data_IF_501817985821
#
_entry.id   IF_501817985821
#
_cell.length_a   1.000
_cell.length_b   1.000
_cell.length_c   1.000
_cell.angle_alpha   90.00
_cell.angle_beta   90.00
_cell.angle_gamma   90.00
#
_symmetry.space_group_name_H-M   'P 1'
#
loop_
_entity.id
_entity.type
_entity.pdbx_description
1 polymer ?
#
# COMPACT_ATOMS: atom_id res chain seq x y z
N UNK A 1 -36.35 11.12 1.57
CA UNK A 1 -35.47 10.73 2.24
C UNK A 1 -35.02 12.00 2.43
N UNK A 2 -34.39 13.03 3.10
CA UNK A 2 -33.65 14.33 3.29
C UNK A 2 -32.10 14.14 2.12
N UNK A 3 -32.72 15.11 1.67
CA UNK A 3 -31.52 16.10 0.48
C UNK A 3 -30.38 16.56 1.68
N UNK A 4 -29.02 15.89 1.73
CA UNK A 4 -28.26 16.47 2.28
C UNK A 4 -26.96 17.72 1.43
N UNK A 5 -28.21 18.35 1.52
CA UNK A 5 -26.89 20.00 0.87
C UNK A 5 -25.69 19.89 1.85
N UNK A 6 -24.52 19.35 1.13
CA UNK A 6 -23.12 19.82 2.02
C UNK A 6 -23.43 21.25 2.43
N UNK A 7 -23.35 21.34 3.40
CA UNK A 7 -23.18 23.03 3.81
C UNK A 7 -21.58 22.93 3.93
N UNK A 8 -20.99 24.07 2.95
CA UNK A 8 -19.63 23.80 2.76
C UNK A 8 -19.10 24.85 4.01
N UNK A 9 -18.24 24.61 4.26
CA UNK A 9 -17.49 24.81 5.76
C UNK A 9 -17.73 26.50 5.95
N UNK A 10 -18.36 27.08 7.05
CA UNK A 10 -18.57 28.50 7.11
C UNK A 10 -17.46 29.32 7.83
N UNK A 11 -16.52 28.32 8.25
CA UNK A 11 -15.07 28.63 8.71
C UNK A 11 -13.95 29.50 7.38
N UNK A 12 -14.03 28.84 6.20
CA UNK A 12 -13.51 28.99 5.07
C UNK A 12 -13.80 30.74 4.70
N UNK A 13 -15.34 30.95 4.74
CA UNK A 13 -15.40 32.13 4.52
C UNK A 13 -14.91 33.05 5.72
N UNK A 14 -15.20 32.86 6.37
CA UNK A 14 -14.70 33.77 8.00
C UNK A 14 -12.99 33.98 8.16
N UNK A 15 -12.62 32.76 7.16
CA UNK A 15 -10.94 33.30 7.12
C UNK A 15 -10.47 34.00 6.11
N UNK A 16 -11.38 34.18 4.83
CA UNK A 16 -11.01 34.94 3.44
C UNK A 16 -11.62 36.12 3.75
N UNK A 17 -12.61 36.74 4.60
CA UNK A 17 -13.46 37.80 5.06
C UNK A 17 -12.67 38.80 5.82
N UNK A 18 -11.81 37.82 6.77
CA UNK A 18 -10.40 38.47 8.08
C UNK A 18 -9.45 38.60 7.04
N UNK A 19 -8.79 37.93 5.87
CA UNK A 19 -7.78 38.50 5.42
C UNK A 19 -8.47 39.73 4.60
N UNK A 20 -9.00 39.69 3.62
CA UNK A 20 -10.14 41.08 2.78
C UNK A 20 -9.84 42.11 4.00
N UNK A 21 -10.47 41.73 4.64
CA UNK A 21 -10.55 42.93 5.61
C UNK A 21 -8.98 43.55 6.50
N UNK A 22 -7.86 42.54 7.38
CA UNK A 22 -7.16 42.77 7.01
C UNK A 22 -6.46 43.68 6.23
N UNK A 23 -6.19 43.05 4.82
CA UNK A 23 -5.39 43.90 4.04
C UNK A 23 -6.11 45.11 3.51
N UNK A 24 -7.35 45.24 3.92
CA UNK A 24 -7.76 46.48 3.29
C UNK A 24 -7.48 47.63 4.75
N UNK A 25 -6.90 47.15 6.06
CA UNK A 25 -6.48 48.08 6.97
C UNK A 25 -5.11 48.58 6.37
N UNK A 26 -4.57 47.18 6.02
CA UNK A 26 -2.72 47.39 5.50
C UNK A 26 -2.72 49.04 4.36
N UNK A 27 -4.03 48.57 3.37
CA UNK A 27 -3.75 49.57 2.41
C UNK A 27 -4.16 50.71 2.85
N UNK A 28 -5.03 51.07 3.39
CA UNK A 28 -5.17 52.12 3.86
C UNK A 28 -4.37 52.88 5.37
N UNK A 29 -3.32 51.96 5.86
CA UNK A 29 -2.04 52.83 7.05
C UNK A 29 -1.23 52.50 5.87
N UNK A 30 -0.93 52.27 4.95
CA UNK A 30 0.09 52.36 3.77
C UNK A 30 -0.04 54.14 2.96
N UNK A 31 -1.88 54.45 2.36
CA UNK A 31 -1.98 55.46 2.14
C UNK A 31 -1.97 56.75 3.03
N UNK A 32 -2.05 56.52 4.48
CA UNK A 32 -1.47 57.16 5.37
C UNK A 32 -0.37 57.71 5.73
N UNK A 33 0.84 56.84 5.60
CA UNK A 33 2.53 56.67 5.75
C UNK A 33 2.86 57.56 4.25
N UNK A 34 1.69 58.05 3.56
CA UNK A 34 2.28 58.65 2.51
C UNK A 34 3.05 57.62 1.45
N UNK A 35 2.55 56.69 1.11
CA UNK A 35 3.30 55.63 -0.33
C UNK A 35 2.46 56.40 -1.10
N UNK A 36 3.40 56.80 -2.13
CA UNK A 36 2.84 56.62 -3.71
C UNK A 36 1.60 55.54 -3.89
N UNK A 37 0.20 55.97 -4.28
CA UNK A 37 -0.78 55.49 -4.73
C UNK A 37 -0.31 53.73 -6.04
N UNK A 38 0.13 54.42 -6.81
CA UNK A 38 0.82 53.34 -8.11
C UNK A 38 1.67 52.05 -7.10
N UNK A 39 1.86 52.22 -6.16
CA UNK A 39 2.58 51.32 -5.37
C UNK A 39 2.31 50.70 -4.66
N UNK A 40 0.92 51.35 -4.30
CA UNK A 40 -0.53 50.32 -3.37
C UNK A 40 -1.00 49.40 -4.71
N UNK A 41 -1.40 50.65 -5.40
CA UNK A 41 -2.41 49.59 -6.79
C UNK A 41 -1.31 48.52 -7.52
N UNK A 42 -0.13 48.44 -7.52
CA UNK A 42 0.96 47.54 -7.76
C UNK A 42 1.08 46.13 -6.85
N UNK A 43 1.08 46.65 -5.94
CA UNK A 43 0.85 45.35 -4.81
C UNK A 43 -0.58 44.55 -4.62
N UNK A 44 -1.43 45.68 -4.33
CA UNK A 44 -2.98 44.91 -4.88
C UNK A 44 -2.94 44.01 -6.06
N UNK A 45 -2.65 44.57 -7.10
CA UNK A 45 -2.10 43.47 -8.53
C UNK A 45 -1.49 42.47 -8.35
N UNK A 46 -0.42 42.26 -7.71
CA UNK A 46 0.54 41.59 -7.49
C UNK A 46 0.03 40.48 -6.82
N UNK A 47 0.03 41.00 -5.64
CA UNK A 47 -1.19 39.64 -4.26
C UNK A 47 -2.75 39.25 -4.81
N UNK A 48 -3.71 40.02 -5.85
CA UNK A 48 -4.73 39.72 -6.33
C UNK A 48 -3.71 38.21 -7.81
N UNK A 49 -2.76 38.69 -8.15
CA UNK A 49 -2.54 37.66 -9.23
C UNK A 49 -1.49 36.56 -7.98
N UNK A 50 -1.51 36.64 -7.72
CA UNK A 50 -0.50 35.79 -6.39
C UNK A 50 -1.51 35.04 -5.82
N UNK A 51 -2.31 35.05 -5.40
CA UNK A 51 -3.87 34.68 -4.87
C UNK A 51 -4.44 33.68 -6.26
N UNK A 52 -4.73 34.32 -7.02
CA UNK A 52 -5.23 34.19 -8.35
C UNK A 52 -4.29 32.90 -8.84
N UNK A 53 -3.12 32.95 -9.02
CA UNK A 53 -2.30 31.54 -9.26
C UNK A 53 -2.17 30.62 -8.64
N UNK A 54 -2.25 30.59 -7.09
CA UNK A 54 -2.40 29.63 -6.04
C UNK A 54 -3.79 29.58 -5.76
N UNK A 55 -4.75 29.81 -6.06
CA UNK A 55 -6.22 29.24 -6.00
C UNK A 55 -6.66 29.10 -7.01
N UNK A 56 -6.07 28.33 -8.14
CA UNK A 56 -6.64 27.50 -9.31
C UNK A 56 -5.73 26.26 -9.57
N UNK A 57 -7.12 25.05 -9.14
CA UNK A 57 -6.92 23.85 -8.89
C UNK A 57 -5.96 23.35 -10.00
N UNK A 58 -4.84 22.68 -9.34
CA UNK A 58 -3.78 22.54 -9.95
C UNK A 58 -4.06 21.49 -11.53
N UNK A 59 -3.62 22.22 -12.90
CA UNK A 59 -4.00 20.99 -13.74
C UNK A 59 -3.61 19.79 -13.46
N UNK A 60 -2.83 19.07 -12.85
CA UNK A 60 -2.03 18.20 -12.36
C UNK A 60 -3.09 16.66 -12.15
N UNK A 61 -3.83 16.77 -11.47
CA UNK A 61 -4.49 15.68 -10.78
C UNK A 61 -5.16 14.55 -11.92
N UNK A 62 -5.60 15.11 -12.94
CA UNK A 62 -5.53 14.17 -14.12
C UNK A 62 -4.56 14.29 -14.77
N UNK A 63 -3.37 14.54 -14.75
CA UNK A 63 -2.13 13.83 -15.00
C UNK A 63 -1.36 12.43 -14.40
N UNK A 64 -1.73 12.93 -12.71
CA UNK A 64 -1.19 11.91 -12.20
C UNK A 64 -1.93 10.73 -12.20
N UNK A 65 -3.53 10.63 -12.71
CA UNK A 65 -3.94 9.50 -13.20
C UNK A 65 -3.22 8.39 -14.30
N UNK A 66 -2.77 9.46 -15.65
CA UNK A 66 -2.12 8.70 -16.20
C UNK A 66 -0.83 8.28 -16.19
N UNK A 67 -0.17 8.74 -15.03
CA UNK A 67 1.24 8.26 -14.83
C UNK A 67 1.02 7.34 -13.84
N UNK A 68 0.09 6.72 -12.49
CA UNK A 68 -0.08 6.08 -12.69
C UNK A 68 -0.44 5.04 -13.29
N UNK A 69 -1.07 5.14 -14.18
CA UNK A 69 -1.74 4.03 -15.40
C UNK A 69 -0.40 3.21 -15.23
N UNK A 70 0.78 3.88 -16.25
CA UNK A 70 1.92 3.92 -16.71
C UNK A 70 2.76 3.38 -15.74
N UNK A 71 3.13 3.60 -14.80
CA UNK A 71 3.81 2.79 -13.48
C UNK A 71 2.59 1.91 -13.48
N UNK A 72 1.44 1.41 -12.91
CA UNK A 72 0.78 0.43 -12.66
C UNK A 72 0.54 -0.89 -13.92
N UNK A 73 0.80 -0.07 -15.02
CA UNK A 73 1.12 -1.24 -16.40
C UNK A 73 2.50 -1.69 -16.35
N UNK A 74 3.34 -1.07 -16.11
CA UNK A 74 4.79 -1.24 -16.34
C UNK A 74 4.67 -3.06 -15.10
N UNK A 75 4.11 -2.34 -13.89
CA UNK A 75 4.56 -3.20 -13.12
C UNK A 75 3.08 -4.43 -12.90
N UNK A 76 2.45 -4.41 -13.92
CA UNK A 76 1.20 -5.37 -14.59
C UNK A 76 1.59 -6.66 -15.11
N UNK A 77 2.68 -5.90 -15.46
CA UNK A 77 3.71 -6.65 -16.88
C UNK A 77 3.81 -8.19 -16.26
N UNK A 78 3.77 -9.16 -16.99
CA UNK A 78 4.64 -10.00 -16.70
C UNK A 78 5.86 -10.31 -16.99
N UNK A 79 6.77 -9.40 -17.14
CA UNK A 79 7.93 -9.40 -17.80
C UNK A 79 9.17 -9.77 -16.25
N UNK A 80 10.07 -10.75 -16.36
CA UNK A 80 10.49 -11.72 -15.94
C UNK A 80 11.63 -10.82 -14.90
N UNK A 81 11.75 -9.37 -14.67
CA UNK A 81 11.66 -8.77 -14.04
C UNK A 81 11.14 -8.81 -12.89
N UNK A 82 11.70 -9.15 -11.05
CA UNK A 82 10.97 -9.34 -10.42
C UNK A 82 10.90 -8.10 -9.49
N UNK A 83 9.65 -7.61 -9.41
CA UNK A 83 9.49 -6.22 -8.85
C UNK A 83 9.80 -6.20 -7.57
N UNK A 84 9.98 -5.46 -6.16
CA UNK A 84 9.96 -5.11 -5.04
C UNK A 84 8.57 -5.18 -4.64
N UNK A 85 8.56 -5.09 -3.66
CA UNK A 85 7.11 -4.97 -2.45
C UNK A 85 7.18 -3.29 -2.30
N UNK A 86 8.40 -3.01 -2.07
CA UNK A 86 8.54 -1.42 -1.82
C UNK A 86 7.60 -0.64 -3.26
N UNK A 87 8.12 -1.06 -4.35
CA UNK A 87 8.00 -0.27 -5.83
C UNK A 87 6.55 -0.34 -5.89
N UNK A 88 5.97 -1.70 -5.48
CA UNK A 88 4.24 -2.22 -5.78
C UNK A 88 3.60 -0.69 -4.58
N UNK A 89 3.99 -0.99 -3.53
CA UNK A 89 3.44 -0.06 -2.36
C UNK A 89 3.69 1.25 -2.57
N UNK A 90 4.50 1.94 -3.16
CA UNK A 90 4.98 3.38 -3.91
C UNK A 90 3.65 3.29 -4.66
N UNK A 91 3.70 2.70 -5.89
CA UNK A 91 2.63 3.25 -6.61
C UNK A 91 0.97 2.68 -6.70
N UNK A 92 0.95 1.88 -5.40
CA UNK A 92 -0.49 1.54 -5.12
C UNK A 92 -1.39 3.16 -3.92
N UNK A 93 0.44 3.96 -3.28
CA UNK A 93 0.14 4.97 -2.45
C UNK A 93 -0.01 5.95 -3.24
N UNK A 94 0.39 6.21 -4.81
CA UNK A 94 -0.43 7.10 -5.64
C UNK A 94 -1.55 6.94 -5.90
N UNK A 95 -2.29 5.69 -6.39
CA UNK A 95 -3.41 5.43 -6.81
C UNK A 95 -4.57 5.83 -5.53
N UNK A 96 -4.06 5.22 -4.61
CA UNK A 96 -4.85 5.25 -2.75
C UNK A 96 -5.29 7.26 -3.21
N UNK A 97 -4.29 8.06 -3.02
CA UNK A 97 -3.97 9.44 -3.27
C UNK A 97 -5.10 9.88 -4.18
N UNK A 98 -5.17 9.61 -4.90
CA UNK A 98 -6.06 9.80 -6.09
C UNK A 98 -7.56 8.84 -6.29
N UNK A 99 -7.72 8.37 -5.40
CA UNK A 99 -9.08 8.30 -4.74
C UNK A 99 -9.69 9.03 -3.55
N UNK A 100 -8.79 9.43 -3.24
CA UNK A 100 -8.89 10.35 -2.04
C UNK A 100 -9.18 12.24 -2.42
N UNK A 101 -8.69 12.06 -3.85
CA UNK A 101 -8.45 13.25 -3.77
C UNK A 101 -9.71 13.94 -5.01
N UNK A 102 -10.28 12.83 -5.66
CA UNK A 102 -11.13 12.89 -6.64
C UNK A 102 -12.89 12.41 -6.50
N UNK A 103 -13.63 13.14 -6.68
CA UNK A 103 -14.72 13.21 -6.33
C UNK A 103 -15.74 11.81 -7.69
N UNK A 104 -15.41 10.79 -7.23
CA UNK A 104 -16.11 9.84 -8.69
C UNK A 104 -14.35 9.45 -9.18
N UNK A 105 -13.84 9.10 -8.78
CA UNK A 105 -12.67 8.27 -9.88
C UNK A 105 -12.73 7.49 -10.54
N UNK A 106 -11.88 7.40 -11.77
CA UNK A 106 -12.64 6.57 -12.99
C UNK A 106 -12.75 4.92 -12.16
N UNK A 107 -13.54 4.00 -12.93
CA UNK A 107 -13.56 2.66 -12.37
C UNK A 107 -12.28 1.83 -13.10
N UNK A 108 -11.45 2.20 -13.70
CA UNK A 108 -10.13 1.57 -14.30
C UNK A 108 -8.60 1.94 -12.71
N UNK A 109 -9.03 2.71 -11.78
CA UNK A 109 -8.60 3.02 -11.08
C UNK A 109 -8.78 2.17 -10.26
N UNK A 110 -9.76 1.76 -9.98
CA UNK A 110 -10.46 0.73 -8.93
C UNK A 110 -9.63 -0.64 -9.30
N UNK A 111 -10.27 -0.75 -10.43
CA UNK A 111 -9.55 -2.11 -11.15
C UNK A 111 -7.77 -2.24 -10.73
N UNK A 112 -7.10 -1.27 -11.50
CA UNK A 112 -5.80 -1.01 -11.29
C UNK A 112 -5.61 -1.61 -9.86
N UNK A 113 -5.88 -0.65 -9.09
CA UNK A 113 -5.78 -0.75 -7.35
C UNK A 113 -5.88 -2.12 -6.94
N UNK A 114 -6.82 -2.59 -6.98
CA UNK A 114 -6.96 -4.16 -6.92
C UNK A 114 -6.43 -5.07 -7.64
N UNK A 115 -5.81 -5.25 -8.66
CA UNK A 115 -4.77 -5.67 -9.38
C UNK A 115 -3.37 -5.81 -8.60
N UNK A 116 -3.15 -4.45 -7.91
CA UNK A 116 -1.72 -4.32 -7.79
C UNK A 116 -1.79 -4.63 -6.21
N UNK A 117 -2.63 -4.91 -5.69
CA UNK A 117 -2.60 -5.56 -4.10
C UNK A 117 -2.69 -7.02 -4.35
N UNK A 118 -3.45 -7.30 -5.24
CA UNK A 118 -3.41 -8.74 -5.89
C UNK A 118 -2.08 -9.47 -5.98
N UNK A 119 -1.34 -8.66 -6.47
CA UNK A 119 -0.04 -9.00 -6.99
C UNK A 119 0.95 -8.75 -5.84
N UNK A 120 0.97 -7.40 -4.38
CA UNK A 120 1.35 -7.56 -3.77
C UNK A 120 0.95 -8.59 -2.20
N UNK A 121 -0.35 -9.17 -3.09
CA UNK A 121 -0.61 -9.83 -1.73
C UNK A 121 -1.67 -10.11 -0.51
N UNK A 122 -1.94 -8.42 -0.56
CA UNK A 122 -2.88 -8.35 0.13
C UNK A 122 -4.47 -8.45 -0.43
N UNK A 123 -5.10 -9.14 -0.40
CA UNK A 123 -6.17 -10.16 -1.48
C UNK A 123 -7.82 -9.54 -0.76
N UNK A 124 -7.45 -8.83 0.58
CA UNK A 124 -8.37 -8.75 1.28
C UNK A 124 -8.94 -6.91 0.68
N UNK A 125 -7.93 -6.13 0.66
CA UNK A 125 -7.90 -4.41 -0.36
C UNK A 125 -8.17 -5.25 -1.74
N UNK A 126 -7.45 -6.07 -2.24
CA UNK A 126 -7.81 -6.64 -3.94
C UNK A 126 -9.31 -6.93 -3.89
N UNK A 127 -9.75 -7.69 -3.01
CA UNK A 127 -11.51 -7.59 -3.08
C UNK A 127 -12.12 -6.55 -3.30
N UNK A 128 -12.00 -5.81 -2.20
CA UNK A 128 -12.63 -4.34 -2.12
C UNK A 128 -12.69 -4.10 -3.37
N UNK A 129 -11.64 -3.75 -3.98
CA UNK A 129 -11.58 -2.49 -4.59
C UNK A 129 -11.70 -3.21 -6.05
N UNK A 130 -11.86 -4.69 -6.26
CA UNK A 130 -12.21 -5.21 -7.68
C UNK A 130 -13.61 -5.69 -7.66
N UNK A 131 -14.37 -5.76 -6.76
CA UNK A 131 -15.68 -6.41 -6.35
C UNK A 131 -16.44 -5.12 -6.73
N UNK A 132 -15.88 -4.24 -6.14
CA UNK A 132 -16.46 -2.21 -6.40
C UNK A 132 -17.15 -2.53 -8.02
N UNK A 133 -15.66 -2.57 -9.24
CA UNK A 133 -16.10 -2.33 -10.25
C UNK A 133 -16.79 -3.71 -11.10
N UNK A 134 -17.22 -4.95 -10.52
CA UNK A 134 -17.27 -6.10 -11.19
C UNK A 134 -18.91 -6.19 -10.88
N UNK A 135 -19.20 -5.72 -9.33
CA UNK A 135 -20.51 -6.13 -8.89
C UNK A 135 -21.47 -4.90 -8.54
N UNK A 136 -20.84 -3.53 -8.86
CA UNK A 136 -21.52 -2.72 -8.21
C UNK A 136 -21.91 -1.80 -9.66
N UNK A 137 -23.10 -2.07 -10.14
CA UNK A 137 -24.14 -1.24 -11.09
C UNK A 137 -23.89 0.33 -11.50
N UNK A 138 -23.41 0.88 -10.07
CA UNK A 138 -22.79 2.29 -9.92
C UNK A 138 -21.51 2.90 -9.87
N UNK A 139 -20.72 1.71 -10.43
CA UNK A 139 -19.59 1.79 -10.70
C UNK A 139 -19.24 1.94 -12.28
N UNK A 140 -20.27 2.05 -13.01
CA UNK A 140 -20.57 2.04 -14.48
C UNK A 140 -20.28 4.10 -14.67
N UNK A 141 -19.22 4.71 -15.66
CA UNK A 141 -19.26 5.38 -15.85
C UNK A 141 -20.86 6.26 -16.99
N UNK A 142 -21.46 5.27 -17.12
CA UNK A 142 -22.60 5.52 -18.17
C UNK A 142 -23.66 6.68 -17.46
N UNK A 143 -23.51 6.03 -15.92
CA UNK A 143 -24.84 6.64 -14.52
C UNK A 143 -24.63 7.91 -14.24
N UNK A 144 -23.52 8.55 -14.77
CA UNK A 144 -22.89 9.94 -14.33
C UNK A 144 -23.68 11.06 -15.11
N UNK A 145 -24.78 11.37 -14.63
CA UNK A 145 -25.51 12.86 -15.31
C UNK A 145 -24.95 13.94 -14.92
N UNK A 146 -24.02 14.16 -14.16
CA UNK A 146 -23.27 15.53 -13.43
C UNK A 146 -21.69 14.69 -13.41
N UNK A 147 -20.68 14.67 -13.93
CA UNK A 147 -19.22 14.55 -13.41
C UNK A 147 -18.53 15.97 -12.85
N UNK A 148 -17.97 15.10 -12.18
CA UNK A 148 -17.22 16.45 -11.27
C UNK A 148 -15.98 16.52 -12.33
N UNK A 149 -15.26 18.15 -12.03
CA UNK A 149 -14.62 18.58 -12.69
C UNK A 149 -13.28 18.07 -13.49
N UNK A 150 -13.08 17.27 -12.28
CA UNK A 150 -11.80 16.75 -12.45
C UNK A 150 -11.71 15.18 -13.70
N UNK A 151 -12.98 14.93 -13.50
CA UNK A 151 -13.85 13.35 -14.03
C UNK A 151 -13.69 14.27 -15.56
N UNK A 152 -14.24 15.25 -15.86
CA UNK A 152 -14.75 15.93 -17.00
C UNK A 152 -13.09 16.21 -17.77
N UNK A 153 -12.28 16.80 -16.83
CA UNK A 153 -10.71 16.79 -16.91
C UNK A 153 -10.07 15.46 -17.96
N UNK A 154 -10.22 14.65 -16.70
CA UNK A 154 -9.81 13.31 -17.30
C UNK A 154 -10.31 12.50 -18.58
N UNK A 155 -11.55 12.68 -19.03
CA UNK A 155 -11.86 12.22 -19.81
C UNK A 155 -11.79 13.44 -21.39
N UNK A 156 -11.79 14.44 -21.09
CA UNK A 156 -11.29 15.37 -22.22
C UNK A 156 -9.73 14.72 -22.59
N UNK A 157 -8.71 14.92 -21.74
CA UNK A 157 -7.08 13.97 -22.35
C UNK A 157 -7.55 12.69 -22.37
N UNK A 158 -8.30 12.06 -22.05
CA UNK A 158 -8.34 10.77 -22.48
C UNK A 158 -8.72 10.55 -24.20
N UNK A 159 -9.92 11.25 -23.86
CA UNK A 159 -10.50 11.68 -25.71
C UNK A 159 -9.51 12.26 -26.13
N UNK A 160 -8.39 13.08 -26.06
CA UNK A 160 -7.51 13.66 -27.24
C UNK A 160 -6.38 12.65 -26.84
N UNK A 161 -5.68 11.43 -26.41
CA UNK A 161 -4.57 10.73 -26.54
C UNK A 161 -5.79 9.51 -27.47
N UNK A 162 -6.72 9.04 -27.03
CA UNK A 162 -7.72 7.96 -27.80
C UNK A 162 -7.62 8.53 -29.50
N UNK A 163 -8.04 9.96 -29.86
CA UNK A 163 -7.68 10.60 -31.07
C UNK A 163 -6.43 11.01 -31.64
N UNK A 164 -5.58 10.97 -30.78
CA UNK A 164 -4.12 11.00 -31.70
C UNK A 164 -3.11 10.21 -30.58
N UNK A 165 -2.94 8.81 -30.33
CA UNK A 165 -2.56 7.92 -29.99
C UNK A 165 -0.81 8.24 -30.38
N UNK A 166 -0.43 8.99 -31.35
CA UNK A 166 0.75 9.42 -31.67
C UNK A 166 1.64 10.39 -30.47
N UNK A 167 0.76 11.01 -30.18
CA UNK A 167 1.29 12.32 -28.89
C UNK A 167 1.62 11.46 -28.11
N UNK A 168 1.07 10.59 -27.38
CA UNK A 168 1.34 10.03 -25.89
C UNK A 168 1.17 8.37 -26.70
N UNK A 169 2.25 7.55 -26.78
CA UNK A 169 2.02 5.75 -27.33
C UNK A 169 2.25 5.23 -26.10
N UNK A 170 3.13 5.30 -25.12
CA UNK A 170 3.17 4.84 -23.91
C UNK A 170 1.47 4.76 -23.03
N UNK A 171 0.97 6.09 -23.13
CA UNK A 171 -0.32 6.38 -22.32
C UNK A 171 -1.42 5.35 -22.73
N UNK A 172 -1.25 5.49 -24.49
CA UNK A 172 -2.34 5.15 -25.10
C UNK A 172 -2.00 3.51 -24.82
N UNK A 173 -0.92 2.84 -24.76
CA UNK A 173 -0.75 1.53 -24.59
C UNK A 173 -1.34 0.95 -23.40
N UNK A 174 -0.44 1.55 -22.52
CA UNK A 174 -0.73 0.99 -20.98
C UNK A 174 -2.50 1.26 -20.79
N UNK A 175 -2.99 2.37 -21.13
CA UNK A 175 -4.66 2.84 -20.97
C UNK A 175 -5.21 1.41 -21.41
N UNK A 176 -4.92 0.91 -22.89
CA UNK A 176 -5.80 -0.20 -23.44
C UNK A 176 -5.16 -1.31 -23.03
N UNK A 177 -4.18 -1.77 -22.62
CA UNK A 177 -3.34 -2.96 -22.04
C UNK A 177 -4.60 -3.36 -20.45
N UNK A 178 -4.39 -2.45 -19.86
CA UNK A 178 -5.24 -2.04 -18.34
C UNK A 178 -6.60 -2.56 -18.74
N UNK A 179 -7.20 -1.69 -19.49
CA UNK A 179 -8.99 -2.16 -20.09
C UNK A 179 -9.20 -3.33 -20.81
N UNK A 180 -8.13 -4.16 -20.98
CA UNK A 180 -8.12 -5.53 -21.79
C UNK A 180 -8.07 -6.24 -20.72
N UNK A 181 -7.19 -6.15 -19.71
CA UNK A 181 -6.65 -6.75 -18.39
C UNK A 181 -8.15 -6.55 -17.95
N UNK A 182 -8.57 -5.55 -17.56
CA UNK A 182 -10.27 -5.36 -17.01
C UNK A 182 -10.85 -6.61 -17.36
N UNK A 183 -11.45 -6.18 -18.78
CA UNK A 183 -12.32 -7.35 -19.46
C UNK A 183 -11.95 -8.72 -19.26
N UNK A 184 -10.70 -9.30 -19.44
CA UNK A 184 -10.51 -10.70 -19.84
C UNK A 184 -9.79 -10.94 -18.41
N UNK A 185 -9.33 -10.54 -17.42
CA UNK A 185 -8.83 -10.95 -16.45
C UNK A 185 -9.37 -10.80 -15.16
N UNK A 186 -10.25 -9.76 -14.98
CA UNK A 186 -10.87 -8.92 -13.89
C UNK A 186 -11.75 -9.79 -12.89
N UNK A 187 -12.72 -10.88 -13.90
CA UNK A 187 -13.69 -11.62 -13.11
C UNK A 187 -12.99 -12.94 -12.79
N UNK A 188 -11.54 -13.13 -13.47
CA UNK A 188 -10.67 -14.58 -12.76
C UNK A 188 -10.25 -13.95 -11.94
N UNK A 189 -9.45 -12.70 -11.85
CA UNK A 189 -8.46 -12.15 -10.07
C UNK A 189 -9.49 -12.12 -9.06
N UNK A 190 -10.42 -11.87 -9.32
CA UNK A 190 -11.72 -11.60 -8.22
C UNK A 190 -11.79 -12.65 -7.20
N UNK A 191 -11.87 -14.04 -8.17
CA UNK A 191 -11.93 -15.64 -7.92
C UNK A 191 -11.09 -15.79 -7.24
N UNK A 192 -9.85 -15.32 -7.54
CA UNK A 192 -8.25 -15.65 -7.45
C UNK A 192 -8.06 -15.36 -5.96
N UNK A 193 -8.42 -14.02 -6.04
CA UNK A 193 -8.27 -12.91 -4.84
C UNK A 193 -9.26 -13.48 -3.40
N UNK A 194 -10.38 -14.27 -3.62
CA UNK A 194 -11.28 -14.53 -2.83
C UNK A 194 -11.06 -15.77 -2.67
N UNK A 195 -10.81 -16.93 -3.13
CA UNK A 195 -9.69 -18.45 -2.87
C UNK A 195 -8.68 -18.21 -1.97
N UNK A 196 -7.56 -17.12 -2.35
CA UNK A 196 -6.05 -17.05 -1.53
C UNK A 196 -6.81 -16.68 -0.44
N UNK A 197 -8.01 -15.22 0.01
CA UNK A 197 -8.22 -14.66 1.13
C UNK A 197 -8.75 -16.10 1.90
N UNK A 198 -9.24 -16.92 1.79
CA UNK A 198 -10.06 -18.06 2.40
C UNK A 198 -8.99 -18.76 2.62
N UNK A 199 -7.92 -19.12 2.34
CA UNK A 199 -7.06 -19.57 2.47
C UNK A 199 -6.29 -18.98 3.44
N UNK A 200 -5.88 -17.68 3.10
CA UNK A 200 -5.34 -17.48 4.32
C UNK A 200 -5.53 -16.87 5.68
N UNK A 201 -7.25 -16.93 5.54
CA UNK A 201 -8.03 -16.87 6.86
C UNK A 201 -7.57 -18.22 7.58
N UNK A 202 -7.80 -19.43 6.52
CA UNK A 202 -8.04 -20.75 7.44
C UNK A 202 -6.59 -21.58 8.35
N UNK A 203 -5.61 -20.71 7.47
CA UNK A 203 -4.19 -20.54 7.93
C UNK A 203 -3.54 -19.74 9.35
N UNK A 204 -4.53 -18.73 9.22
CA UNK A 204 -4.52 -17.43 10.24
C UNK A 204 -5.25 -18.49 11.86
N UNK A 205 -6.14 -18.73 11.07
CA UNK A 205 -7.04 -19.77 12.21
C UNK A 205 -6.35 -20.55 13.05
N UNK A 206 -5.33 -21.69 12.06
CA UNK A 206 -4.94 -22.53 12.36
C UNK A 206 -3.87 -22.49 13.25
N UNK A 207 -3.49 -21.18 13.08
CA UNK A 207 -1.94 -21.16 13.49
C UNK A 207 -2.17 -20.34 15.31
N UNK A 208 -4.00 -19.58 15.08
CA UNK A 208 -4.03 -19.12 16.20
C UNK A 208 -4.69 -20.21 17.44
N UNK A 209 -5.07 -21.17 16.68
CA UNK A 209 -5.60 -22.28 17.15
C UNK A 209 -4.25 -23.21 18.26
N UNK A 210 -3.39 -23.11 17.34
CA UNK A 210 -1.67 -24.00 17.89
C UNK A 210 -1.43 -22.81 18.96
N UNK A 211 -1.24 -21.68 18.62
CA UNK A 211 -1.02 -20.93 19.72
C UNK A 211 -1.65 -20.64 21.32
N UNK A 212 -3.23 -21.02 21.08
CA UNK A 212 -4.05 -21.28 22.36
C UNK A 212 -3.39 -22.55 22.73
N UNK A 213 -3.25 -23.40 22.38
CA UNK A 213 -2.85 -24.91 22.60
C UNK A 213 -1.49 -24.38 23.45
N UNK A 214 -0.47 -24.13 23.12
CA UNK A 214 0.74 -23.69 23.48
C UNK A 214 0.75 -23.20 24.30
N UNK A 215 -0.37 -21.95 24.79
CA UNK A 215 -0.75 -20.83 25.72
C UNK A 215 -0.90 -21.58 26.81
N UNK A 216 -2.22 -22.67 26.77
CA UNK A 216 -2.61 -23.77 27.40
C UNK A 216 -1.70 -24.77 27.81
N UNK A 217 -1.34 -25.19 27.68
CA UNK A 217 -0.21 -26.23 27.84
C UNK A 217 1.34 -25.44 29.02
N UNK A 218 1.66 -24.52 28.20
CA UNK A 218 2.32 -23.77 28.79
C UNK A 218 1.38 -23.10 30.17
N UNK A 219 0.18 -22.67 30.66
CA UNK A 219 -0.43 -22.45 31.51
C UNK A 219 -1.04 -24.09 32.38
N UNK A 220 -1.11 -24.86 32.31
CA UNK A 220 -1.27 -26.29 32.64
C UNK A 220 0.14 -26.43 33.41
N UNK A 221 1.43 -26.52 32.60
CA UNK A 221 2.60 -26.86 33.08
C UNK A 221 3.25 -26.00 34.27
N UNK A 222 2.99 -24.09 34.21
CA UNK A 222 2.99 -23.25 35.49
C UNK A 222 2.85 -23.71 36.67
N UNK A 223 1.00 -24.04 36.44
CA UNK A 223 0.39 -24.63 37.85
C UNK A 223 0.62 -25.57 37.72
N UNK A 224 1.61 -27.07 37.79
CA UNK A 224 2.07 -28.10 37.89
C UNK A 224 3.51 -27.81 39.02
N UNK A 225 4.30 -26.69 37.82
CA UNK A 225 5.28 -26.51 38.72
C UNK A 225 5.10 -25.91 40.05
N UNK A 226 3.98 -25.04 40.36
CA UNK A 226 3.88 -24.22 40.98
C UNK A 226 3.37 -25.60 42.49
N UNK A 227 2.31 -26.39 42.24
CA UNK A 227 2.35 -27.55 42.72
C UNK A 227 3.05 -28.09 43.57
N UNK A 228 4.25 -28.54 42.40
CA UNK A 228 5.72 -29.33 42.73
C UNK A 228 6.34 -28.30 43.69
N UNK A 229 6.78 -27.09 43.91
CA UNK A 229 7.57 -26.51 44.80
C UNK A 229 7.18 -26.13 46.28
N UNK A 230 5.44 -26.79 46.54
CA UNK A 230 4.79 -26.90 47.57
C UNK A 230 5.40 -28.17 48.71
N UNK A 231 6.16 -29.28 47.98
CA UNK A 231 6.66 -30.26 48.55
C UNK A 231 7.97 -30.34 49.04
N UNK A 232 8.47 -29.65 50.32
CA UNK A 232 10.01 -29.39 51.10
C UNK A 232 10.38 -31.25 50.69
N UNK A 233 12.00 -30.86 50.70
CA UNK A 233 12.46 -32.39 51.18
C UNK A 233 13.53 -31.79 52.14
N UNK A 234 13.41 -32.53 53.21
CA UNK A 234 13.85 -32.20 54.46
C UNK A 234 15.57 -32.93 54.91
N UNK A 235 16.48 -31.61 54.84
CA UNK A 235 17.76 -32.22 55.45
C UNK A 235 18.43 -33.00 54.91
N UNK A 236 19.90 -32.95 55.42
CA UNK A 236 20.89 -32.03 56.55
C UNK A 236 22.62 -31.86 55.06
N UNK A 237 22.76 -30.61 55.73
CA UNK A 237 24.36 -30.45 55.53
C UNK A 237 24.42 -29.16 56.71
N UNK A 238 25.63 -29.61 57.31
CA UNK A 238 25.78 -28.90 58.35
C UNK A 238 26.93 -27.77 58.48
N UNK A 239 27.20 -26.68 59.16
CA UNK A 239 27.70 -25.43 59.60
C UNK A 239 29.10 -25.07 59.70
N UNK A 240 29.85 -24.78 59.11
CA UNK A 240 30.70 -23.61 60.42
C UNK A 240 30.91 -22.58 59.28
N UNK A 241 30.71 -20.68 59.49
CA UNK A 241 30.92 -19.61 59.41
C UNK A 241 32.63 -19.42 59.21
N UNK A 242 32.45 -18.01 59.79
CA UNK A 242 32.52 -16.73 58.82
C UNK A 242 33.30 -16.21 58.08
N UNK A 243 33.67 -15.07 57.54
CA UNK A 243 34.34 -13.88 57.16
C UNK A 243 33.55 -12.93 56.09
N UNK A 244 33.37 -11.51 56.25
CA UNK A 244 32.61 -10.26 55.61
C UNK A 244 33.68 -9.89 54.95
N UNK A 245 33.91 -9.14 54.04
CA UNK A 245 33.98 -7.53 54.09
C UNK A 245 33.38 -7.23 52.59
N UNK A 246 32.90 -6.34 52.84
CA UNK A 246 32.27 -5.41 51.43
C UNK A 246 33.09 -5.02 50.44
N UNK A 247 32.11 -4.53 49.30
CA UNK A 247 32.05 -2.81 48.43
C UNK A 247 31.33 -3.35 47.35
N UNK A 248 30.90 -2.19 47.32
CA UNK A 248 29.78 -1.94 45.97
C UNK A 248 30.27 -1.29 44.89
N UNK A 249 29.52 -1.75 43.59
CA UNK A 249 29.25 -0.83 42.72
C UNK A 249 28.55 -1.36 41.31
N UNK A 250 27.13 -0.73 41.20
CA UNK A 250 27.09 0.25 39.63
C UNK A 250 27.38 -0.38 38.34
N UNK A 251 26.35 -1.32 38.08
CA UNK A 251 26.00 -0.11 36.16
C UNK A 251 26.55 -1.19 34.81
N UNK A 252 25.80 -1.61 34.16
CA UNK A 252 25.92 -1.22 32.75
C UNK A 252 26.35 -2.12 31.54
N UNK A 253 25.49 -2.83 31.08
CA UNK A 253 25.50 -3.05 29.53
C UNK A 253 26.73 -3.23 28.22
N UNK A 254 26.82 -4.22 27.74
CA UNK A 254 27.69 -4.41 26.59
C UNK A 254 27.15 -5.59 26.04
N UNK A 255 26.63 -5.83 24.49
CA UNK A 255 26.78 -6.95 23.50
C UNK A 255 27.78 -7.80 23.26
N UNK A 256 27.38 -9.18 23.59
CA UNK A 256 29.14 -9.65 22.83
C UNK A 256 27.85 -11.38 22.64
N UNK A 257 27.99 -11.35 21.13
CA UNK A 257 27.83 -12.51 20.26
C UNK A 257 28.47 -14.08 20.41
N UNK A 258 27.26 -15.40 20.69
CA UNK A 258 27.91 -16.08 21.17
C UNK A 258 27.88 -16.88 19.37
N UNK A 259 28.71 -17.75 19.49
CA UNK A 259 29.17 -18.46 17.87
C UNK A 259 28.39 -19.69 18.17
N UNK A 260 27.91 -20.16 17.12
CA UNK A 260 27.35 -21.07 16.43
C UNK A 260 27.49 -22.62 17.08
N UNK A 261 26.92 -23.19 17.31
CA UNK A 261 27.37 -24.82 17.74
C UNK A 261 27.49 -26.03 16.78
N UNK A 262 28.11 -26.99 16.25
CA UNK A 262 28.21 -27.58 15.37
C UNK A 262 27.38 -28.46 14.79
N UNK A 263 26.05 -28.46 15.44
CA UNK A 263 24.71 -28.54 14.65
C UNK A 263 24.33 -28.25 13.52
N UNK A 264 24.62 -27.18 13.70
CA UNK A 264 23.50 -26.63 12.35
C UNK A 264 24.33 -26.70 11.16
N UNK A 265 25.18 -27.27 10.87
CA UNK A 265 26.22 -27.16 9.43
C UNK A 265 25.59 -28.85 9.51
N UNK A 266 25.11 -29.55 9.86
CA UNK A 266 24.93 -30.88 9.23
C UNK A 266 22.92 -30.88 8.40
N UNK A 267 22.12 -30.00 9.26
CA UNK A 267 20.95 -29.85 8.71
C UNK A 267 20.91 -29.13 7.01
N UNK A 268 21.93 -28.38 6.92
CA UNK A 268 22.40 -27.76 5.52
C UNK A 268 23.15 -28.83 4.63
N UNK A 269 23.64 -29.76 5.35
CA UNK A 269 24.33 -30.83 4.20
C UNK A 269 23.59 -32.21 4.22
N UNK A 270 22.63 -32.41 4.70
CA UNK A 270 21.09 -33.59 4.63
C UNK A 270 20.22 -32.73 3.62
N UNK A 271 19.81 -31.37 3.74
CA UNK A 271 18.56 -30.82 2.85
C UNK A 271 19.19 -30.82 1.56
N UNK A 272 20.63 -30.34 1.28
CA UNK A 272 21.50 -30.57 -0.20
C UNK A 272 21.52 -31.61 -1.05
N UNK A 273 21.78 -33.08 -0.38
CA UNK A 273 21.96 -34.20 -0.65
C UNK A 273 20.42 -34.65 -1.89
N UNK A 274 19.17 -34.38 -0.81
CA UNK A 274 17.77 -34.79 -1.41
C UNK A 274 17.37 -33.76 -2.61
N UNK A 275 18.07 -32.68 -2.45
CA UNK A 275 17.76 -32.17 -3.88
C UNK A 275 18.51 -32.39 -4.90
N UNK A 276 19.46 -33.15 -5.24
CA UNK A 276 19.98 -33.92 -6.25
C UNK A 276 19.70 -34.94 -6.74
N UNK A 277 18.87 -35.55 -6.17
CA UNK A 277 18.67 -37.16 -6.49
C UNK A 277 17.05 -36.40 -7.14
N UNK A 278 16.47 -35.76 -6.86
CA UNK A 278 15.21 -35.20 -7.17
C UNK A 278 15.27 -34.84 -8.91
N UNK A 279 16.65 -35.10 -9.63
CA UNK A 279 16.06 -34.32 -11.14
C UNK A 279 17.42 -35.62 -11.30
N UNK A 280 17.82 -36.83 -10.77
CA UNK A 280 18.18 -37.88 -11.34
C UNK A 280 17.78 -38.80 -12.31
N UNK A 281 16.61 -38.58 -12.48
CA UNK A 281 15.69 -39.56 -13.29
C UNK A 281 14.61 -38.93 -14.22
N UNK A 282 15.28 -37.51 -14.48
CA UNK A 282 15.13 -36.87 -15.33
C UNK A 282 16.09 -36.55 -16.89
N UNK A 283 14.88 -37.18 -17.88
CA UNK A 283 15.55 -37.33 -19.40
C UNK A 283 16.29 -36.11 -19.67
N UNK A 284 17.71 -36.20 -20.62
CA UNK A 284 18.25 -34.80 -20.52
C UNK A 284 17.44 -34.15 -21.64
N UNK A 285 17.05 -32.27 -21.87
CA UNK A 285 16.53 -31.69 -22.69
C UNK A 285 16.74 -31.92 -23.97
N UNK A 286 18.34 -32.70 -24.61
CA UNK A 286 18.33 -33.02 -25.59
C UNK A 286 17.72 -34.68 -25.86
N UNK A 287 17.67 -35.16 -25.20
CA UNK A 287 16.80 -36.29 -25.49
C UNK A 287 14.87 -36.12 -25.40
N UNK A 288 14.37 -35.39 -24.86
CA UNK A 288 12.76 -34.89 -25.01
C UNK A 288 12.84 -34.15 -26.50
N UNK A 289 14.23 -33.15 -26.96
CA UNK A 289 13.73 -32.93 -28.26
C UNK A 289 14.12 -33.93 -29.12
N UNK A 290 14.63 -34.83 -29.04
CA UNK A 290 14.44 -36.05 -29.74
C UNK A 290 13.21 -36.50 -29.95
N UNK A 291 12.75 -36.88 -29.08
CA UNK A 291 11.66 -37.89 -28.85
C UNK A 291 9.97 -36.82 -29.61
N UNK A 292 10.41 -35.21 -29.52
CA UNK A 292 8.99 -35.06 -30.59
C UNK A 292 9.42 -34.26 -31.90
N UNK A 293 10.85 -34.75 -32.51
CA UNK A 293 10.80 -34.24 -33.65
C UNK A 293 11.03 -35.50 -34.41
N UNK A 294 11.46 -36.70 -33.95
CA UNK A 294 11.20 -38.60 -34.67
C UNK A 294 10.24 -38.63 -34.39
N UNK A 295 8.62 -38.02 -33.87
CA UNK A 295 7.62 -38.50 -33.57
C UNK A 295 6.52 -38.07 -34.86
N UNK A 296 7.04 -38.34 -35.89
CA UNK A 296 6.13 -37.50 -37.18
C UNK A 296 6.57 -38.64 -38.20
#
# INVERSE_FOLDING_TARGET
>A
MSDKLQKKNPDSLKETSQYALAFGLVATMLFVAGFPVFVIFFFGIFAYILWKTFSQPTRSEAREIFEFYLSANELLRDDERRWFGFEIQEVIGRGERILQLMNGAPPLVYFTLGALYNKLGDHKSATNHLSYVLENDNADETGYNYPSPDLRNYVRILRKIEREPAKAPQTSAAVRSLERARRNRGRALLENSRLLLEEQNRKKHEIALEQKRHKELAERNAERAAVSATEKPFVSVVQTEPNGHANENGRAASLAEKPPTPDDENQKKKKRKNAEDAFANRKPISEVLRDIYDSK
#
